data_IF_237207915728
#
_entry.id   IF_237207915728
#
_cell.length_a   1.000
_cell.length_b   1.000
_cell.length_c   1.000
_cell.angle_alpha   90.00
_cell.angle_beta   90.00
_cell.angle_gamma   90.00
#
_symmetry.space_group_name_H-M   'P 1'
#
loop_
_entity.id
_entity.type
_entity.pdbx_description
1 polymer ?
#
# COMPACT_ATOMS: atom_id res chain seq x y z
N UNK A 1 103.54 21.34 -80.10
CA UNK A 1 102.12 22.00 -80.90
C UNK A 1 100.72 21.36 -79.79
N UNK A 2 100.44 21.98 -79.10
CA UNK A 2 99.64 21.45 -78.34
C UNK A 2 98.23 20.61 -78.98
N UNK A 3 97.37 19.58 -78.35
CA UNK A 3 96.38 19.17 -78.86
C UNK A 3 95.49 19.48 -77.33
N UNK A 4 94.19 19.96 -77.25
CA UNK A 4 93.21 20.11 -76.07
C UNK A 4 92.55 18.81 -76.22
N UNK A 5 92.18 18.21 -75.03
CA UNK A 5 91.14 17.32 -75.11
C UNK A 5 89.81 18.10 -74.20
N UNK A 6 89.48 17.92 -74.80
CA UNK A 6 87.84 18.45 -74.64
C UNK A 6 86.71 17.22 -73.68
N UNK A 7 86.53 17.33 -72.79
CA UNK A 7 85.25 16.35 -71.66
C UNK A 7 84.20 16.53 -72.12
N UNK A 8 83.48 15.19 -72.82
CA UNK A 8 82.15 15.25 -73.03
C UNK A 8 81.20 15.61 -72.20
N UNK A 9 80.02 16.25 -71.94
CA UNK A 9 79.42 16.40 -70.88
C UNK A 9 78.15 14.62 -70.72
N UNK A 10 78.17 14.36 -69.19
CA UNK A 10 77.70 13.15 -68.71
C UNK A 10 76.07 12.92 -70.09
N UNK A 11 75.52 11.93 -70.32
CA UNK A 11 74.60 11.58 -70.67
C UNK A 11 73.44 12.23 -69.80
N UNK A 12 72.00 12.83 -70.21
CA UNK A 12 71.17 12.93 -69.18
C UNK A 12 70.26 11.62 -69.34
N UNK A 13 70.26 11.09 -68.10
CA UNK A 13 69.17 10.06 -67.84
C UNK A 13 67.83 9.97 -68.39
N UNK A 14 67.72 9.37 -69.31
CA UNK A 14 65.75 9.06 -69.86
C UNK A 14 65.13 8.75 -68.92
N UNK A 15 64.08 9.15 -68.31
CA UNK A 15 62.94 9.30 -67.67
C UNK A 15 62.15 8.32 -68.68
N UNK A 16 61.93 6.68 -68.39
CA UNK A 16 61.90 5.42 -68.67
C UNK A 16 60.58 5.36 -67.36
N UNK A 17 60.09 5.91 -66.90
CA UNK A 17 59.02 5.28 -65.86
C UNK A 17 57.66 6.52 -66.27
N UNK A 18 56.84 5.22 -67.01
CA UNK A 18 55.49 6.41 -67.60
C UNK A 18 54.81 6.41 -66.02
N UNK A 19 54.28 7.10 -66.01
CA UNK A 19 53.35 8.11 -64.76
C UNK A 19 53.07 6.76 -64.06
N UNK A 20 53.58 6.45 -62.89
CA UNK A 20 52.83 5.43 -61.59
C UNK A 20 51.74 5.76 -60.92
N UNK A 21 50.73 5.56 -61.64
CA UNK A 21 49.09 6.01 -60.73
C UNK A 21 48.75 5.43 -59.88
N UNK A 22 49.56 6.12 -58.29
CA UNK A 22 49.55 5.41 -57.29
C UNK A 22 47.83 5.68 -57.13
N UNK A 23 47.27 3.86 -57.20
CA UNK A 23 45.93 3.75 -56.33
C UNK A 23 46.01 3.81 -55.11
N UNK A 24 44.89 4.68 -54.65
CA UNK A 24 45.29 4.44 -53.27
C UNK A 24 44.83 3.15 -52.48
N UNK A 25 45.36 2.71 -51.85
CA UNK A 25 45.29 1.35 -51.31
C UNK A 25 43.21 0.99 -50.52
N UNK A 26 43.04 -0.41 -50.67
CA UNK A 26 42.07 -0.24 -49.81
C UNK A 26 41.72 0.71 -48.76
N UNK A 27 40.18 0.51 -48.42
CA UNK A 27 39.88 1.49 -47.03
C UNK A 27 40.50 0.29 -45.93
N UNK A 28 40.99 0.36 -44.90
CA UNK A 28 40.25 -0.19 -43.66
C UNK A 28 39.28 -0.48 -43.05
N UNK A 29 39.39 -2.02 -42.69
CA UNK A 29 37.73 -2.03 -41.88
C UNK A 29 37.93 -0.57 -40.60
N UNK A 30 36.41 -0.98 -40.49
CA UNK A 30 36.46 0.46 -39.24
C UNK A 30 36.28 -0.38 -37.99
N UNK A 31 36.68 0.02 -37.00
CA UNK A 31 36.88 -0.27 -35.69
C UNK A 31 35.89 -0.05 -35.15
N UNK A 32 35.15 -1.51 -34.53
CA UNK A 32 33.88 -1.54 -33.66
C UNK A 32 34.37 -1.57 -31.98
N UNK A 33 33.11 -1.05 -31.49
CA UNK A 33 32.57 -1.15 -29.99
C UNK A 33 31.26 -1.40 -29.23
N UNK A 34 31.25 -2.11 -28.81
CA UNK A 34 30.44 -2.87 -27.98
C UNK A 34 29.95 -2.68 -26.33
N UNK A 35 29.37 -3.28 -26.08
CA UNK A 35 29.22 -3.75 -24.53
C UNK A 35 28.87 -4.79 -24.83
N UNK A 36 29.81 -5.68 -23.37
CA UNK A 36 29.93 -6.79 -22.79
C UNK A 36 29.20 -7.50 -22.03
N UNK A 37 29.26 -7.75 -21.11
CA UNK A 37 28.34 -8.13 -20.14
C UNK A 37 28.49 -7.04 -18.48
N UNK A 38 27.37 -6.74 -18.11
CA UNK A 38 26.96 -5.65 -16.98
C UNK A 38 26.97 -6.62 -15.49
N UNK A 39 28.17 -6.43 -14.92
CA UNK A 39 28.19 -7.17 -13.50
C UNK A 39 27.82 -6.03 -12.03
N UNK A 40 27.24 -6.89 -10.98
CA UNK A 40 27.61 -6.12 -10.07
C UNK A 40 28.43 -6.50 -9.27
N UNK A 41 28.85 -5.48 -8.93
CA UNK A 41 30.45 -6.06 -7.74
C UNK A 41 30.56 -4.65 -7.10
N UNK A 42 31.68 -4.96 -5.69
CA UNK A 42 32.12 -3.84 -4.90
C UNK A 42 32.68 -2.61 -5.09
N UNK A 43 33.35 -2.87 -6.69
CA UNK A 43 34.13 -1.60 -7.05
C UNK A 43 33.76 -1.55 -8.45
N UNK A 44 33.70 -0.38 -8.67
CA UNK A 44 33.70 0.25 -10.49
C UNK A 44 34.51 -0.56 -11.08
N UNK A 45 34.51 -1.10 -12.36
CA UNK A 45 35.51 -1.40 -13.12
C UNK A 45 34.94 -1.49 -14.47
N UNK A 46 35.93 -1.51 -15.60
CA UNK A 46 35.80 -1.77 -16.98
C UNK A 46 37.03 -2.29 -17.86
N UNK A 47 36.79 -3.46 -18.21
CA UNK A 47 37.60 -4.01 -19.29
C UNK A 47 37.21 -4.52 -20.53
N UNK A 48 38.24 -4.91 -21.15
CA UNK A 48 37.92 -5.13 -22.61
C UNK A 48 38.32 -6.39 -22.97
N UNK A 49 37.09 -7.26 -23.26
CA UNK A 49 37.58 -8.69 -24.05
C UNK A 49 37.71 -8.52 -25.10
N UNK A 50 37.45 -7.69 -25.75
CA UNK A 50 37.91 -7.86 -27.25
C UNK A 50 38.96 -7.30 -28.51
N UNK A 51 39.42 -6.49 -28.98
CA UNK A 51 40.80 -6.46 -29.38
C UNK A 51 40.81 -4.79 -29.59
N UNK A 52 42.13 -3.62 -29.83
CA UNK A 52 42.30 -2.67 -30.64
C UNK A 52 41.67 -2.26 -31.48
N UNK A 53 40.53 -2.86 -32.18
CA UNK A 53 39.89 -2.79 -33.17
C UNK A 53 38.65 -3.25 -33.69
N UNK A 54 38.23 -4.08 -32.52
CA UNK A 54 37.04 -4.63 -32.16
C UNK A 54 36.90 -5.13 -30.80
N UNK A 55 36.78 -3.70 -29.85
CA UNK A 55 36.56 -3.94 -28.43
C UNK A 55 35.20 -3.78 -28.05
N UNK A 56 35.75 -5.26 -26.68
CA UNK A 56 34.41 -5.62 -25.84
C UNK A 56 33.98 -5.10 -24.52
N UNK A 57 33.40 -3.49 -24.45
CA UNK A 57 33.81 -3.51 -22.93
C UNK A 57 32.96 -3.81 -22.13
N UNK A 58 33.07 -4.75 -20.50
CA UNK A 58 32.79 -5.51 -19.30
C UNK A 58 32.93 -4.54 -18.75
N UNK A 59 31.23 -4.13 -18.01
CA UNK A 59 31.40 -3.59 -16.69
C UNK A 59 31.20 -4.38 -15.79
N UNK A 60 31.55 -3.50 -14.31
CA UNK A 60 31.51 -4.24 -13.11
C UNK A 60 31.03 -2.89 -12.50
N UNK A 61 29.83 -2.85 -11.85
CA UNK A 61 28.83 -1.54 -11.66
C UNK A 61 28.47 -1.93 -9.44
N UNK A 62 29.16 -0.91 -9.18
CA UNK A 62 28.93 -1.30 -7.51
C UNK A 62 27.34 -0.93 -7.39
N UNK A 63 26.56 -2.04 -6.31
CA UNK A 63 25.23 -1.53 -5.72
C UNK A 63 25.33 -0.24 -5.13
N UNK A 64 24.26 1.07 -5.34
CA UNK A 64 23.90 1.70 -4.69
C UNK A 64 24.09 1.63 -3.19
N UNK A 65 24.13 2.41 -2.11
CA UNK A 65 23.97 2.19 -0.71
C UNK A 65 22.39 2.21 -0.19
N UNK A 66 22.19 1.81 0.72
CA UNK A 66 20.51 2.01 1.16
C UNK A 66 20.28 3.30 1.21
N UNK A 67 18.91 3.56 0.42
CA UNK A 67 18.07 5.03 0.98
C UNK A 67 18.20 4.96 2.78
N UNK A 68 17.96 6.09 2.62
CA UNK A 68 17.47 6.56 4.51
C UNK A 68 16.64 5.97 4.94
N UNK A 69 16.89 5.75 6.29
CA UNK A 69 14.83 4.70 7.20
C UNK A 69 14.26 5.52 6.78
N UNK A 70 13.32 5.14 8.22
CA UNK A 70 12.03 5.54 8.49
C UNK A 70 12.12 5.79 9.90
N UNK A 71 11.53 6.98 10.72
CA UNK A 71 11.92 6.88 12.20
C UNK A 71 10.18 7.10 12.56
N UNK A 72 9.91 6.50 13.77
CA UNK A 72 8.53 7.01 14.12
C UNK A 72 8.58 7.36 15.65
N UNK A 73 7.20 7.82 15.82
CA UNK A 73 6.94 8.10 16.97
C UNK A 73 5.31 8.31 17.49
N UNK A 74 4.92 8.09 18.56
CA UNK A 74 3.28 7.65 18.87
C UNK A 74 3.12 8.88 19.99
N UNK A 75 1.93 9.84 19.48
CA UNK A 75 1.47 10.38 20.37
C UNK A 75 -0.16 9.81 20.82
N UNK A 76 -0.01 8.93 21.29
CA UNK A 76 -1.26 8.55 21.82
C UNK A 76 -2.04 7.84 21.09
N UNK A 77 -2.83 8.13 20.29
CA UNK A 77 -3.55 7.23 18.55
C UNK A 77 -2.83 7.76 17.59
N UNK A 78 -2.19 8.58 17.57
CA UNK A 78 -1.42 9.35 16.17
C UNK A 78 0.09 8.74 16.63
N UNK A 79 0.54 8.16 14.73
CA UNK A 79 1.38 7.76 14.19
C UNK A 79 2.17 9.20 13.83
N UNK A 80 3.39 9.54 13.62
CA UNK A 80 4.27 10.27 13.06
C UNK A 80 5.22 9.10 12.91
N UNK A 81 5.37 9.68 11.15
CA UNK A 81 6.49 8.85 10.52
C UNK A 81 7.40 10.18 9.61
N UNK A 82 8.72 10.18 10.05
CA UNK A 82 9.71 10.79 9.22
C UNK A 82 10.73 9.85 8.64
N UNK A 83 11.10 10.86 7.31
CA UNK A 83 12.62 9.97 7.33
C UNK A 83 13.99 10.24 7.64
N UNK A 84 14.56 9.24 7.98
CA UNK A 84 15.98 9.26 8.66
C UNK A 84 16.89 10.66 8.62
N UNK A 85 16.84 12.23 9.38
CA UNK A 85 17.39 13.11 9.07
C UNK A 85 16.34 14.29 9.39
N UNK A 86 15.34 13.91 8.82
CA UNK A 86 14.00 15.02 8.39
C UNK A 86 14.03 15.68 10.13
N UNK A 87 13.54 16.99 9.89
CA UNK A 87 12.94 17.47 11.19
C UNK A 87 11.84 17.69 11.80
N UNK A 88 11.15 16.60 10.96
CA UNK A 88 9.27 17.16 11.52
C UNK A 88 9.03 15.74 11.32
N UNK A 89 8.39 15.17 12.00
CA UNK A 89 7.29 13.56 11.76
C UNK A 89 5.74 14.69 11.33
N UNK A 90 5.60 14.04 10.25
CA UNK A 90 4.19 13.59 9.78
C UNK A 90 3.52 12.56 10.64
N UNK A 91 2.21 13.37 11.16
CA UNK A 91 1.53 12.26 11.93
C UNK A 91 0.24 12.08 11.11
N UNK A 92 -0.75 10.78 11.41
CA UNK A 92 -1.78 10.39 10.96
C UNK A 92 -2.44 9.69 12.21
N UNK A 93 -3.77 10.38 12.63
CA UNK A 93 -4.32 9.62 13.90
C UNK A 93 -5.05 7.83 13.23
N UNK A 94 -4.98 7.29 13.80
CA UNK A 94 -5.52 6.18 13.35
C UNK A 94 -6.04 5.77 14.04
N UNK A 95 -7.09 6.51 15.01
CA UNK A 95 -8.41 6.27 15.97
C UNK A 95 -9.26 6.43 14.16
N UNK A 96 -10.14 5.26 15.00
CA UNK A 96 -11.54 4.98 13.65
C UNK A 96 -12.86 6.06 14.00
N UNK A 97 -13.59 6.23 13.68
CA UNK A 97 -14.92 6.90 14.10
C UNK A 97 -15.15 6.22 15.57
N UNK A 98 -15.89 7.31 16.30
CA UNK A 98 -16.70 6.37 17.18
C UNK A 98 -18.18 5.72 16.79
N UNK A 99 -17.50 4.55 17.30
CA UNK A 99 -19.12 3.80 17.41
C UNK A 99 -20.39 4.47 17.38
N UNK A 100 -21.61 3.68 16.93
CA UNK A 100 -22.85 4.43 16.85
C UNK A 100 -23.42 4.89 18.17
N UNK A 101 -23.94 5.61 18.51
CA UNK A 101 -24.70 5.74 19.75
C UNK A 101 -25.38 4.87 20.29
N UNK A 102 -25.26 4.55 21.20
CA UNK A 102 -26.56 3.09 21.74
C UNK A 102 -26.89 4.09 23.27
N UNK A 103 -28.17 4.01 23.16
CA UNK A 103 -29.58 4.51 23.78
C UNK A 103 -29.92 3.72 24.67
N UNK A 104 -30.42 3.93 25.66
CA UNK A 104 -30.62 3.25 27.20
C UNK A 104 -32.42 3.14 27.29
N UNK A 105 -32.96 2.44 27.13
CA UNK A 105 -34.81 2.60 27.27
C UNK A 105 -34.74 1.58 27.98
N UNK A 106 -35.46 2.15 29.51
CA UNK A 106 -36.23 1.53 30.49
C UNK A 106 -37.35 0.86 30.11
N UNK A 107 -37.94 -0.05 30.06
CA UNK A 107 -39.35 -0.69 29.98
C UNK A 107 -40.08 -1.68 31.58
N UNK A 108 -41.21 -1.48 31.79
CA UNK A 108 -41.41 -2.35 32.92
C UNK A 108 -42.75 -2.69 31.89
N UNK A 109 -42.74 -4.44 32.22
CA UNK A 109 -43.67 -4.95 31.52
C UNK A 109 -44.63 -5.70 32.85
N UNK A 110 -45.74 -5.56 33.01
CA UNK A 110 -46.83 -5.48 34.22
C UNK A 110 -47.25 -7.07 34.04
N UNK A 111 -47.36 -7.54 35.80
CA UNK A 111 -47.69 -8.72 35.84
C UNK A 111 -49.26 -8.72 34.66
N UNK A 112 -49.87 -8.27 34.60
CA UNK A 112 -51.53 -8.04 33.97
C UNK A 112 -51.07 -7.76 32.44
N UNK A 113 -50.09 -6.81 32.29
CA UNK A 113 -50.22 -6.93 30.96
C UNK A 113 -50.30 -7.98 29.70
N UNK A 114 -49.98 -9.19 30.22
CA UNK A 114 -49.78 -10.08 29.26
C UNK A 114 -51.27 -10.75 28.74
N UNK A 115 -51.59 -10.74 27.59
CA UNK A 115 -52.61 -11.25 26.90
C UNK A 115 -52.23 -12.37 25.88
N UNK A 116 -52.34 -13.89 25.78
CA UNK A 116 -51.96 -14.99 24.77
C UNK A 116 -50.49 -14.93 25.38
N UNK A 117 -49.74 -14.63 26.32
CA UNK A 117 -48.33 -14.61 26.48
C UNK A 117 -47.36 -13.67 25.52
N UNK A 118 -48.46 -12.76 24.76
CA UNK A 118 -47.66 -11.49 24.67
C UNK A 118 -47.88 -10.23 25.33
N UNK A 119 -46.98 -9.35 25.23
CA UNK A 119 -46.70 -7.95 25.89
C UNK A 119 -46.31 -6.85 24.58
N UNK A 120 -46.94 -6.08 24.61
CA UNK A 120 -46.65 -4.64 23.94
C UNK A 120 -46.13 -3.26 24.79
N UNK A 121 -44.96 -3.25 24.44
CA UNK A 121 -44.30 -1.98 25.01
C UNK A 121 -44.36 -0.78 24.57
N UNK A 122 -44.90 0.21 24.87
CA UNK A 122 -44.88 1.37 23.79
C UNK A 122 -43.94 2.46 24.31
N UNK A 123 -42.95 2.90 23.13
CA UNK A 123 -41.86 3.89 23.38
C UNK A 123 -41.82 4.72 22.47
N UNK A 124 -41.59 6.21 21.88
CA UNK A 124 -41.29 6.49 21.12
C UNK A 124 -39.87 6.37 20.94
N UNK A 125 -38.71 5.96 21.25
CA UNK A 125 -37.78 5.72 21.29
C UNK A 125 -37.55 4.16 19.98
N UNK A 126 -38.47 3.63 20.54
CA UNK A 126 -38.46 1.93 19.39
C UNK A 126 -38.89 2.52 17.85
N UNK A 127 -37.95 2.26 17.14
CA UNK A 127 -38.03 2.65 15.51
C UNK A 127 -38.44 1.57 14.90
N UNK A 128 -38.86 0.81 14.16
CA UNK A 128 -38.46 -0.45 13.37
C UNK A 128 -37.48 -0.72 12.18
N UNK A 129 -36.81 0.34 11.66
CA UNK A 129 -35.76 0.74 11.02
C UNK A 129 -34.28 1.50 11.32
N UNK A 130 -33.31 0.76 11.57
CA UNK A 130 -32.35 1.72 11.53
C UNK A 130 -31.93 1.78 12.64
N UNK A 131 -32.58 0.57 13.72
CA UNK A 131 -32.22 0.60 14.96
C UNK A 131 -31.97 -0.96 15.18
N UNK A 132 -30.90 -1.39 15.87
CA UNK A 132 -30.58 -2.66 16.47
C UNK A 132 -31.26 -2.70 17.87
N UNK A 133 -32.16 -3.43 18.82
CA UNK A 133 -32.26 -3.69 20.12
C UNK A 133 -31.49 -5.11 20.78
N UNK A 134 -31.09 -4.35 21.89
CA UNK A 134 -30.14 -5.53 22.81
C UNK A 134 -31.00 -5.21 24.38
N UNK A 135 -31.60 -6.52 24.07
CA UNK A 135 -32.70 -6.40 25.45
C UNK A 135 -32.00 -7.20 26.51
N UNK A 136 -31.97 -6.85 27.76
CA UNK A 136 -31.45 -7.16 29.24
C UNK A 136 -32.34 -7.00 30.33
N UNK A 137 -32.59 -7.83 30.81
CA UNK A 137 -33.32 -7.79 32.12
C UNK A 137 -32.90 -6.82 33.10
N UNK A 138 -33.72 -6.06 33.99
CA UNK A 138 -32.66 -5.45 35.08
C UNK A 138 -32.15 -7.00 36.62
N UNK A 139 -31.51 -6.69 36.79
CA UNK A 139 -30.54 -7.60 38.12
C UNK A 139 -31.96 -8.21 38.91
N UNK A 140 -32.51 -7.33 39.56
CA UNK A 140 -33.96 -7.59 40.35
C UNK A 140 -34.97 -8.51 39.97
N UNK A 141 -34.98 -8.50 37.96
CA UNK A 141 -36.27 -9.16 37.58
C UNK A 141 -35.55 -10.38 36.57
N UNK A 142 -34.25 -10.58 36.79
CA UNK A 142 -33.62 -11.25 35.89
C UNK A 142 -33.93 -13.19 36.05
N UNK A 143 -34.40 -13.85 37.38
CA UNK A 143 -34.86 -14.36 37.48
C UNK A 143 -36.25 -15.37 37.32
N UNK A 144 -37.36 -14.15 37.56
CA UNK A 144 -38.44 -14.12 37.11
C UNK A 144 -38.59 -13.78 35.30
N UNK A 145 -37.88 -13.04 34.85
CA UNK A 145 -37.84 -13.28 33.49
C UNK A 145 -37.21 -14.28 32.58
N UNK A 146 -36.33 -15.03 33.07
CA UNK A 146 -35.57 -16.38 32.79
C UNK A 146 -36.55 -17.55 32.94
N UNK A 147 -37.60 -17.65 34.10
CA UNK A 147 -38.43 -18.56 34.34
C UNK A 147 -39.85 -18.42 33.52
N UNK A 148 -40.14 -17.06 33.62
CA UNK A 148 -40.95 -16.59 32.41
C UNK A 148 -41.07 -16.85 30.77
N UNK A 149 -39.59 -17.13 30.44
CA UNK A 149 -39.17 -17.27 29.25
C UNK A 149 -39.31 -16.47 27.89
N UNK A 150 -39.07 -14.86 28.84
CA UNK A 150 -39.18 -13.82 28.05
C UNK A 150 -38.25 -14.03 26.52
N UNK A 151 -38.96 -13.06 25.58
CA UNK A 151 -38.29 -12.90 24.82
C UNK A 151 -38.81 -11.71 23.99
N UNK A 152 -37.51 -10.63 23.71
CA UNK A 152 -38.05 -9.66 22.92
C UNK A 152 -38.21 -10.02 21.08
N UNK A 153 -39.04 -9.66 20.58
CA UNK A 153 -39.61 -9.51 19.56
C UNK A 153 -38.79 -8.37 18.41
N UNK A 154 -38.64 -8.20 17.36
CA UNK A 154 -37.92 -7.20 16.43
C UNK A 154 -38.51 -6.16 16.34
N UNK A 155 -38.53 -5.34 16.70
CA UNK A 155 -39.61 -3.76 16.60
C UNK A 155 -40.16 -4.00 14.97
N UNK A 156 -41.49 -3.75 14.60
CA UNK A 156 -42.19 -3.80 13.26
C UNK A 156 -42.63 -2.30 13.59
N UNK A 157 -43.16 -2.28 14.43
CA UNK A 157 -43.84 -0.26 14.40
C UNK A 157 -42.81 0.53 14.94
N UNK A 158 -43.08 1.80 14.50
CA UNK A 158 -42.56 2.83 15.24
C UNK A 158 -43.17 2.98 16.46
N UNK A 159 -42.59 3.14 17.71
CA UNK A 159 -42.75 3.04 18.79
C UNK A 159 -43.72 1.67 19.51
N UNK A 160 -43.18 0.57 19.12
CA UNK A 160 -43.72 -0.32 20.24
C UNK A 160 -42.95 -1.57 19.54
N UNK A 161 -42.67 -2.22 21.01
CA UNK A 161 -41.75 -3.58 20.93
C UNK A 161 -42.11 -4.66 21.51
N UNK A 162 -42.63 -5.68 21.11
CA UNK A 162 -43.70 -6.83 21.47
C UNK A 162 -42.63 -7.97 22.16
N UNK A 163 -42.92 -7.60 23.34
CA UNK A 163 -42.41 -9.59 24.31
C UNK A 163 -43.18 -10.27 24.15
N UNK A 164 -42.71 -11.69 23.84
CA UNK A 164 -43.22 -13.04 24.32
C UNK A 164 -43.17 -13.86 25.74
N UNK A 165 -43.51 -14.41 26.06
CA UNK A 165 -43.28 -15.25 26.92
C UNK A 165 -44.23 -16.83 27.43
N UNK A 166 -43.28 -17.32 27.51
CA UNK A 166 -43.55 -19.24 27.81
C UNK A 166 -44.56 -19.01 28.83
N UNK A 167 -44.56 -18.29 29.85
CA UNK A 167 -45.47 -18.24 31.01
C UNK A 167 -45.68 -17.20 31.19
N UNK A 168 -46.49 -16.94 31.53
CA UNK A 168 -47.27 -15.01 32.26
C UNK A 168 -46.45 -14.92 33.75
N UNK A 169 -45.62 -13.59 33.54
CA UNK A 169 -44.70 -13.56 35.33
C UNK A 169 -45.61 -13.11 35.76
N UNK A 170 -45.75 -13.21 37.39
CA UNK A 170 -46.84 -12.93 38.54
C UNK A 170 -46.19 -11.75 39.25
N UNK A 171 -45.28 -10.99 38.54
CA UNK A 171 -44.57 -9.88 39.27
C UNK A 171 -44.24 -8.75 37.78
N UNK A 172 -44.12 -7.55 38.01
CA UNK A 172 -43.98 -6.67 37.34
C UNK A 172 -41.99 -6.85 37.10
N UNK A 173 -41.53 -6.82 35.36
CA UNK A 173 -40.69 -6.94 35.08
C UNK A 173 -39.58 -5.79 34.55
N UNK A 174 -38.67 -5.86 35.34
CA UNK A 174 -37.74 -4.65 34.70
C UNK A 174 -36.93 -4.75 33.70
N UNK A 175 -36.97 -4.33 32.51
CA UNK A 175 -36.09 -4.91 31.19
C UNK A 175 -35.30 -3.51 30.89
N UNK A 176 -33.99 -3.33 30.55
CA UNK A 176 -33.54 -2.70 29.71
C UNK A 176 -33.40 -2.90 28.38
N UNK A 177 -33.77 -1.97 27.53
CA UNK A 177 -33.09 -2.15 26.10
C UNK A 177 -32.76 -0.96 25.41
N UNK A 178 -31.22 -1.78 25.14
CA UNK A 178 -30.11 -0.84 24.33
C UNK A 178 -30.42 -0.64 23.06
N UNK A 179 -30.81 0.35 22.55
CA UNK A 179 -31.03 0.83 21.04
C UNK A 179 -29.52 1.30 20.31
N UNK A 180 -29.18 0.50 19.76
CA UNK A 180 -28.09 0.58 18.78
C UNK A 180 -28.34 1.23 17.31
N UNK A 181 -27.37 2.34 17.39
CA UNK A 181 -27.89 2.98 15.93
C UNK A 181 -27.20 2.19 14.88
N UNK A 182 -27.79 1.58 13.78
CA UNK A 182 -27.22 0.57 12.74
C UNK A 182 -26.87 1.80 11.53
N UNK A 183 -25.97 2.29 11.31
CA UNK A 183 -25.93 2.47 10.35
C UNK A 183 -25.30 2.52 8.64
#
# INVERSE_FOLDING_TARGET
>A
MGLVIELAPPPELRQEIGEARLLPGPKGDAATIAVGEVLTGDSAAVTNSGDGHDAVFNFVLPRGGAGPGLEYDWEGTSLGVRVTGEAEYAYTDLRGPAGPAAGVISVTLAAGGWSDGEQTAENAAFLAAGRAYLVSPAPESLEAYSAAGVKALDVTEDGEMTFVCRSAPGTALNVSVIALEVV
#
